data_IF_613688955469
#
_entry.id   IF_613688955469
#
_cell.length_a   1.000
_cell.length_b   1.000
_cell.length_c   1.000
_cell.angle_alpha   90.00
_cell.angle_beta   90.00
_cell.angle_gamma   90.00
#
_symmetry.space_group_name_H-M   'P 1'
#
loop_
_entity.id
_entity.type
_entity.pdbx_description
1 polymer ?
#
# COMPACT_ATOMS: atom_id res chain seq x y z
N UNK A 1 20.73 -10.53 18.49
CA UNK A 1 21.23 -10.67 17.32
C UNK A 1 20.14 -9.59 16.73
N UNK A 2 20.44 -8.77 15.80
CA UNK A 2 19.53 -7.75 14.98
C UNK A 2 19.28 -8.40 13.66
N UNK A 3 18.62 -8.87 13.06
CA UNK A 3 18.27 -8.62 12.07
C UNK A 3 18.12 -7.34 10.99
N UNK A 4 18.86 -7.27 9.91
CA UNK A 4 18.58 -6.14 9.36
C UNK A 4 17.46 -6.56 8.35
N UNK A 5 16.50 -5.80 8.25
CA UNK A 5 15.08 -6.03 7.34
C UNK A 5 15.43 -4.92 6.24
N UNK A 6 16.16 -4.63 5.95
CA UNK A 6 16.39 -3.90 4.64
C UNK A 6 17.29 -4.38 3.63
N UNK A 7 17.78 -6.05 4.01
CA UNK A 7 18.12 -6.77 3.15
C UNK A 7 17.11 -7.58 2.79
N UNK A 8 16.84 -7.90 1.23
CA UNK A 8 15.37 -8.00 0.75
C UNK A 8 15.57 -9.83 1.33
N UNK A 9 16.90 -10.50 1.17
CA UNK A 9 16.91 -12.08 1.16
C UNK A 9 16.18 -12.36 2.82
N UNK A 10 16.49 -11.25 3.81
CA UNK A 10 16.47 -11.30 4.96
C UNK A 10 14.79 -11.29 5.54
N UNK A 11 14.43 -10.35 4.51
CA UNK A 11 12.87 -9.99 4.94
C UNK A 11 11.93 -10.93 4.05
N UNK A 12 12.31 -11.54 2.75
CA UNK A 12 11.49 -12.67 2.36
C UNK A 12 11.95 -13.85 2.76
N UNK A 13 12.70 -14.30 3.96
CA UNK A 13 12.71 -15.11 4.46
C UNK A 13 12.30 -14.97 5.95
N UNK A 14 11.84 -13.84 6.25
CA UNK A 14 11.08 -13.41 7.77
C UNK A 14 9.66 -14.11 7.23
N UNK A 15 8.95 -13.41 6.14
CA UNK A 15 7.58 -13.26 5.41
C UNK A 15 7.65 -14.87 5.06
N UNK A 16 8.76 -15.70 5.16
CA UNK A 16 8.31 -17.55 4.49
C UNK A 16 8.02 -18.16 5.63
N UNK A 17 8.42 -18.02 7.25
CA UNK A 17 8.65 -18.20 8.40
C UNK A 17 7.45 -17.69 8.92
N UNK A 18 6.70 -17.01 8.12
CA UNK A 18 5.38 -16.55 8.74
C UNK A 18 5.15 -15.13 9.16
N UNK A 19 3.90 -14.57 8.29
CA UNK A 19 3.74 -13.46 8.56
C UNK A 19 2.78 -13.03 9.92
N UNK A 20 3.25 -13.02 10.81
CA UNK A 20 2.59 -12.52 12.45
C UNK A 20 2.13 -11.46 12.78
N UNK A 21 1.54 -11.39 13.25
CA UNK A 21 0.83 -9.69 13.64
C UNK A 21 1.54 -8.93 13.95
N UNK A 22 2.76 -8.81 14.74
CA UNK A 22 4.15 -7.74 15.06
C UNK A 22 4.59 -7.99 14.23
N UNK A 23 4.54 -8.25 13.54
CA UNK A 23 5.37 -7.87 12.21
C UNK A 23 4.90 -7.45 11.20
N UNK A 24 3.15 -7.51 10.90
CA UNK A 24 2.10 -6.79 10.32
C UNK A 24 2.45 -5.66 11.09
N UNK A 25 2.24 -4.90 11.75
CA UNK A 25 2.65 -3.85 12.89
C UNK A 25 3.80 -2.80 12.28
N UNK A 26 5.02 -3.93 12.59
CA UNK A 26 6.36 -3.23 11.90
C UNK A 26 6.17 -2.91 10.55
N UNK A 27 5.61 -3.54 9.47
CA UNK A 27 5.47 -2.80 7.99
C UNK A 27 4.70 -1.79 8.12
N UNK A 28 3.07 -1.76 9.02
CA UNK A 28 2.73 -0.87 8.76
C UNK A 28 3.15 0.74 9.61
N UNK A 29 4.07 0.66 10.66
CA UNK A 29 4.64 2.06 11.01
C UNK A 29 5.37 2.16 9.80
N UNK A 30 6.41 1.46 9.05
CA UNK A 30 7.10 2.03 7.96
C UNK A 30 6.63 2.95 6.91
N UNK A 31 5.09 2.12 6.47
CA UNK A 31 3.98 2.56 5.40
C UNK A 31 3.73 3.55 5.97
N UNK A 32 3.11 3.94 7.41
CA UNK A 32 3.09 5.24 7.58
C UNK A 32 4.13 6.16 7.89
N UNK A 33 4.97 5.96 7.81
CA UNK A 33 6.38 7.05 8.18
C UNK A 33 6.44 7.42 6.66
N UNK A 34 6.82 6.47 5.83
CA UNK A 34 7.20 6.80 4.56
C UNK A 34 6.15 7.34 3.23
N UNK A 35 5.39 6.48 2.84
CA UNK A 35 3.92 6.75 1.79
C UNK A 35 3.50 7.54 1.63
N UNK A 36 2.89 8.35 2.59
CA UNK A 36 2.51 9.87 2.98
C UNK A 36 3.39 10.85 2.77
N UNK A 37 4.64 10.56 2.69
CA UNK A 37 5.36 11.73 2.81
C UNK A 37 6.10 11.38 1.30
N UNK A 38 6.29 10.27 0.74
CA UNK A 38 6.36 10.11 -0.73
C UNK A 38 5.22 10.24 -1.57
N UNK A 39 4.09 10.46 -1.30
CA UNK A 39 2.54 11.11 -2.03
C UNK A 39 2.88 12.74 -1.98
N UNK A 40 3.21 13.12 -0.95
CA UNK A 40 3.59 14.75 -0.87
C UNK A 40 4.61 14.84 -1.69
N UNK A 41 5.20 14.38 -1.82
CA UNK A 41 6.55 15.04 -2.69
C UNK A 41 5.94 14.17 -4.27
N UNK A 42 5.42 13.27 -4.71
CA UNK A 42 5.04 13.24 -5.68
C UNK A 42 4.11 14.09 -6.28
N UNK A 43 2.80 15.02 -5.49
CA UNK A 43 2.55 15.95 -6.01
C UNK A 43 2.86 17.43 -6.08
N UNK A 44 4.44 17.20 -5.69
CA UNK A 44 5.13 18.56 -6.15
C UNK A 44 5.97 17.93 -7.29
N UNK A 45 6.66 16.80 -7.58
CA UNK A 45 7.45 16.41 -8.55
C UNK A 45 6.81 15.49 -10.02
N UNK A 46 5.64 14.93 -9.99
CA UNK A 46 5.08 14.60 -10.73
C UNK A 46 4.94 14.78 -11.96
N UNK A 47 5.54 14.00 -13.21
CA UNK A 47 4.82 14.24 -14.39
C UNK A 47 3.64 13.25 -14.85
N UNK A 48 3.07 13.83 -16.23
CA UNK A 48 1.58 13.22 -16.60
C UNK A 48 2.27 11.87 -16.94
N UNK A 49 2.98 11.64 -17.48
CA UNK A 49 3.07 9.96 -17.29
C UNK A 49 3.28 9.08 -15.84
N UNK A 50 2.96 10.09 -14.68
CA UNK A 50 2.96 9.40 -13.82
C UNK A 50 1.87 9.04 -13.14
N UNK A 51 0.75 10.10 -13.59
CA UNK A 51 -0.57 10.69 -12.97
C UNK A 51 -0.75 9.43 -13.80
N UNK A 52 -0.61 9.13 -15.21
CA UNK A 52 -1.40 8.02 -16.29
C UNK A 52 -1.40 7.08 -15.53
N UNK A 53 -0.16 6.81 -14.98
CA UNK A 53 0.45 4.53 -14.87
C UNK A 53 -0.50 4.84 -12.99
N UNK A 54 -0.75 5.93 -12.51
CA UNK A 54 -1.46 6.11 -10.93
C UNK A 54 -3.25 5.96 -11.32
N UNK A 55 -3.40 6.51 -12.35
CA UNK A 55 -5.52 6.33 -12.91
C UNK A 55 -4.62 5.13 -13.08
N UNK A 56 -4.00 4.13 -14.10
CA UNK A 56 -4.24 2.86 -14.85
C UNK A 56 -4.10 2.08 -13.34
N UNK A 57 -3.31 2.03 -12.34
CA UNK A 57 -3.10 1.31 -11.35
C UNK A 57 -4.81 1.31 -10.66
N UNK A 58 -5.62 2.13 -10.52
CA UNK A 58 -6.53 2.32 -9.78
C UNK A 58 -7.82 1.46 -10.67
N UNK A 59 -8.01 2.13 -12.10
CA UNK A 59 -8.48 1.43 -13.36
C UNK A 59 -8.54 -0.16 -13.08
N UNK A 60 -7.12 -0.69 -12.62
CA UNK A 60 -7.23 -2.17 -12.78
C UNK A 60 -7.83 -2.74 -11.49
N UNK A 61 -7.57 -2.25 -10.60
CA UNK A 61 -8.51 -2.13 -9.14
C UNK A 61 -9.43 -2.38 -9.21
N UNK A 62 -10.29 -1.49 -9.98
CA UNK A 62 -11.61 -1.42 -9.79
C UNK A 62 -11.77 -2.39 -10.54
N UNK A 63 -11.31 -3.02 -11.16
CA UNK A 63 -12.39 -4.95 -12.22
C UNK A 63 -13.02 -5.73 -11.48
N UNK A 64 -13.90 -6.30 -11.47
CA UNK A 64 -14.59 -7.26 -10.63
C UNK A 64 -14.20 -8.40 -10.49
N UNK A 65 -12.92 -8.72 -11.63
CA UNK A 65 -12.34 -10.19 -11.90
C UNK A 65 -11.19 -10.12 -10.76
N UNK A 66 -11.10 -9.92 -9.71
CA UNK A 66 -9.97 -9.23 -9.10
C UNK A 66 -10.23 -11.02 -8.20
N UNK A 67 -8.71 -11.42 -8.29
CA UNK A 67 -8.47 -12.02 -6.76
C UNK A 67 -7.61 -11.69 -5.59
N UNK A 68 -7.25 -12.18 -4.42
CA UNK A 68 -6.27 -11.25 -3.71
C UNK A 68 -5.11 -11.15 -3.90
N UNK A 69 -5.04 -12.12 -4.91
CA UNK A 69 -3.36 -11.90 -5.65
C UNK A 69 -3.14 -10.93 -6.57
N UNK A 70 -3.91 -11.10 -7.65
CA UNK A 70 -3.53 -9.64 -8.57
C UNK A 70 -4.45 -8.28 -8.11
N UNK A 71 -5.43 -8.69 -7.47
CA UNK A 71 -5.92 -7.08 -6.24
C UNK A 71 -4.26 -6.62 -5.56
N UNK A 72 -3.85 -7.37 -4.98
CA UNK A 72 -2.23 -7.16 -4.13
C UNK A 72 -1.16 -6.62 -4.88
N UNK A 73 -0.97 -7.22 -5.95
CA UNK A 73 -0.36 -6.70 -6.57
C UNK A 73 -0.28 -5.03 -7.91
N UNK A 74 -1.82 -5.07 -8.04
CA UNK A 74 -2.14 -4.15 -8.68
C UNK A 74 -1.75 -2.66 -7.74
N UNK A 75 -2.27 -3.04 -5.82
CA UNK A 75 -2.07 -2.33 -4.93
C UNK A 75 -0.49 -1.93 -4.68
N UNK A 76 0.27 -2.98 -4.98
CA UNK A 76 1.60 -2.68 -4.78
C UNK A 76 2.49 -1.99 -5.69
N UNK A 77 2.05 -2.40 -7.19
CA UNK A 77 2.24 -1.24 -8.64
C UNK A 77 1.92 0.01 -7.87
N UNK A 78 0.74 0.67 -7.52
CA UNK A 78 0.59 1.89 -7.53
C UNK A 78 1.17 2.57 -5.82
N UNK A 79 1.63 2.19 -5.13
CA UNK A 79 2.55 2.52 -4.25
C UNK A 79 3.90 2.42 -4.82
N UNK A 80 4.25 1.23 -5.99
CA UNK A 80 5.62 1.73 -6.66
C UNK A 80 6.05 2.90 -7.26
N UNK A 81 5.02 3.34 -7.83
CA UNK A 81 4.31 4.28 -8.87
C UNK A 81 4.78 5.77 -7.70
N UNK A 82 4.22 5.42 -6.46
CA UNK A 82 3.81 6.84 -6.10
C UNK A 82 6.28 7.04 -5.40
N UNK A 83 6.25 6.06 -5.11
CA UNK A 83 7.59 6.17 -4.79
C UNK A 83 8.60 6.86 -5.49
N UNK A 84 8.53 6.33 -6.75
CA UNK A 84 8.91 6.76 -8.34
C UNK A 84 8.75 8.19 -8.45
N UNK A 85 7.29 8.59 -8.55
CA UNK A 85 7.07 9.84 -8.64
C UNK A 85 7.38 11.24 -7.66
N UNK A 86 7.45 10.25 -6.68
CA UNK A 86 8.32 11.57 -5.48
C UNK A 86 9.65 11.95 -6.00
N UNK A 87 10.15 11.50 -6.96
CA UNK A 87 11.58 11.72 -7.19
C UNK A 87 12.66 11.55 -6.26
N UNK A 88 12.61 11.21 -5.37
CA UNK A 88 13.45 10.74 -4.20
C UNK A 88 14.20 9.20 -4.40
N UNK A 89 14.84 8.78 -4.67
CA UNK A 89 15.27 7.74 -5.10
C UNK A 89 16.15 6.46 -3.71
N UNK A 90 15.43 7.49 -2.53
CA UNK A 90 15.99 6.59 -1.28
C UNK A 90 14.48 5.64 -1.45
N UNK A 91 13.38 6.78 -1.12
CA UNK A 91 12.06 6.44 -1.07
C UNK A 91 11.18 5.29 -2.19
N UNK A 92 11.74 4.91 -3.03
CA UNK A 92 12.12 4.14 -4.25
C UNK A 92 12.77 2.51 -3.75
N UNK A 93 13.50 3.25 -3.45
CA UNK A 93 14.66 2.22 -2.40
C UNK A 93 14.13 1.30 -1.36
N UNK A 94 13.43 1.90 -0.47
CA UNK A 94 12.67 1.59 0.56
C UNK A 94 11.66 0.64 0.30
N UNK A 95 10.53 1.16 -0.74
CA UNK A 95 9.75 0.65 -1.40
C UNK A 95 9.97 -0.80 -2.05
N UNK A 96 11.32 -0.68 -2.53
CA UNK A 96 11.61 -1.76 -3.19
C UNK A 96 11.92 -3.08 -2.45
N UNK A 97 12.88 -2.52 -1.53
CA UNK A 97 13.46 -3.71 -0.71
C UNK A 97 12.20 -4.61 0.27
N UNK A 98 11.28 -3.52 0.85
CA UNK A 98 9.73 -4.11 1.08
C UNK A 98 8.74 -4.76 0.61
N UNK A 99 8.85 -4.84 -0.81
CA UNK A 99 7.85 -5.29 -1.42
C UNK A 99 7.05 -6.45 -0.72
N UNK A 100 8.13 -7.48 -0.67
CA UNK A 100 7.45 -9.11 -0.50
C UNK A 100 6.67 -8.69 0.61
N UNK A 101 7.00 -8.37 2.01
CA UNK A 101 6.27 -7.41 3.02
C UNK A 101 5.27 -6.77 2.92
N UNK A 102 5.25 -5.94 1.61
CA UNK A 102 3.97 -5.21 1.35
C UNK A 102 3.01 -5.90 0.39
N UNK A 103 3.43 -6.27 -0.23
CA UNK A 103 2.45 -8.12 -1.21
C UNK A 103 1.65 -8.80 0.24
N UNK A 104 2.40 -9.21 1.35
CA UNK A 104 1.85 -10.30 2.20
C UNK A 104 1.31 -9.31 2.94
N UNK A 105 1.13 -7.98 3.47
CA UNK A 105 0.53 -6.82 3.71
C UNK A 105 -1.20 -6.75 3.00
N UNK A 106 -0.36 -6.57 1.63
CA UNK A 106 -2.11 -6.38 1.00
C UNK A 106 -2.79 -6.85 0.72
N UNK A 107 -2.30 -9.08 0.54
CA UNK A 107 -2.95 -10.14 0.85
C UNK A 107 -3.94 -10.20 2.08
N UNK A 108 -3.27 -9.65 2.76
CA UNK A 108 -3.78 -10.05 4.29
C UNK A 108 -5.11 -8.71 4.48
N UNK A 109 -4.73 -7.33 3.84
CA UNK A 109 -5.95 -6.57 3.84
C UNK A 109 -6.94 -6.43 2.81
N UNK A 110 -6.83 -7.39 1.53
CA UNK A 110 -7.44 -7.55 0.48
C UNK A 110 -8.66 -7.34 0.75
N UNK A 111 -9.38 -6.08 0.01
CA UNK A 111 -10.72 -5.84 0.30
C UNK A 111 -11.82 -6.93 -0.37
N UNK A 112 -11.29 -7.86 -1.23
CA UNK A 112 -12.06 -8.72 -2.52
C UNK A 112 -13.21 -9.25 -2.29
N UNK A 113 -13.14 -9.53 -0.87
CA UNK A 113 -14.58 -10.60 0.02
C UNK A 113 -15.83 -9.96 -0.19
N UNK A 114 -15.38 -8.08 -0.41
CA UNK A 114 -16.76 -7.49 0.48
C UNK A 114 -16.61 -6.38 -0.75
N UNK A 115 -17.62 -5.84 -1.82
CA UNK A 115 -18.02 -5.28 -2.56
C UNK A 115 -18.18 -3.93 -2.11
N UNK A 116 -18.46 -3.58 -1.42
CA UNK A 116 -18.47 -2.11 -0.26
C UNK A 116 -17.12 -1.68 0.54
N UNK A 117 -15.90 -2.77 0.61
CA UNK A 117 -14.53 -2.61 1.18
C UNK A 117 -13.73 -2.02 -0.27
N UNK A 118 -14.26 -3.16 -0.74
CA UNK A 118 -13.27 -2.97 -2.47
C UNK A 118 -13.96 -1.86 -3.30
N UNK A 119 -15.00 -1.47 -3.00
CA UNK A 119 -15.19 0.28 -3.69
C UNK A 119 -14.72 1.19 -3.03
N UNK A 120 -14.66 0.87 -1.41
CA UNK A 120 -13.90 1.92 -0.45
C UNK A 120 -12.76 2.27 -0.99
N UNK A 121 -12.05 0.88 -0.94
CA UNK A 121 -10.86 0.86 -1.18
C UNK A 121 -10.02 1.74 -2.32
N UNK A 122 -10.95 0.84 -3.52
CA UNK A 122 -10.64 1.82 -5.11
C UNK A 122 -10.98 3.21 -5.09
N UNK A 123 -12.05 4.02 -3.66
CA UNK A 123 -12.00 5.65 -4.10
C UNK A 123 -11.33 6.15 -3.23
N UNK A 124 -10.43 5.73 -2.08
CA UNK A 124 -9.35 6.00 -1.40
C UNK A 124 -8.50 6.22 -2.15
N UNK A 125 -7.87 5.30 -2.72
CA UNK A 125 -6.86 5.46 -4.15
C UNK A 125 -7.04 6.02 -4.99
N UNK A 126 -7.93 6.36 -5.60
CA UNK A 126 -8.33 7.55 -6.28
C UNK A 126 -8.18 8.90 -6.31
N UNK A 127 -8.64 9.05 -4.87
CA UNK A 127 -8.45 10.35 -4.03
C UNK A 127 -7.13 10.41 -3.81
N UNK A 128 -5.56 9.74 -3.65
CA UNK A 128 -4.60 10.02 -3.72
C UNK A 128 -4.21 10.51 -4.87
N UNK A 129 -4.83 10.35 -6.22
CA UNK A 129 -4.11 10.03 -7.86
C UNK A 129 -4.99 11.80 -7.64
N UNK A 130 -6.13 12.36 -7.18
CA UNK A 130 -6.97 13.33 -7.19
C UNK A 130 -5.69 14.36 -6.93
N UNK A 131 -5.51 14.50 -5.23
CA UNK A 131 -4.44 15.12 -4.86
C UNK A 131 -3.31 15.22 -5.99
N UNK A 132 -2.42 14.07 -5.56
CA UNK A 132 -1.52 14.28 -6.99
C UNK A 132 -1.28 15.02 -7.67
N UNK A 133 -2.48 14.91 -9.05
CA UNK A 133 -2.93 15.59 -9.79
C UNK A 133 -2.74 17.01 -10.01
N UNK A 134 -3.65 17.40 -8.91
CA UNK A 134 -3.69 18.82 -8.22
C UNK A 134 -2.68 19.40 -7.76
N UNK A 135 -1.57 18.81 -7.68
CA UNK A 135 -0.70 19.07 -6.88
C UNK A 135 0.06 19.75 -5.36
N UNK A 136 -1.57 19.10 -4.36
CA UNK A 136 -1.72 19.56 -3.72
C UNK A 136 -0.92 18.25 -2.51
N UNK A 137 0.30 18.26 -2.25
CA UNK A 137 1.22 17.71 -1.43
C UNK A 137 0.50 17.68 0.00
N UNK A 138 -0.16 17.91 0.64
CA UNK A 138 -1.01 17.82 2.05
C UNK A 138 -1.98 17.46 1.61
N UNK A 139 -2.73 17.52 0.51
CA UNK A 139 -4.04 16.40 0.60
C UNK A 139 -3.52 15.22 0.25
N UNK A 140 -2.78 14.88 -1.13
CA UNK A 140 -1.72 13.58 -1.22
C UNK A 140 -1.56 12.72 0.57
N UNK A 141 -0.89 13.67 1.08
CA UNK A 141 -0.17 13.53 2.46
C UNK A 141 -1.28 12.48 3.20
N UNK A 142 -2.21 13.24 3.37
CA UNK A 142 -3.42 12.55 3.95
C UNK A 142 -4.43 11.47 3.60
N UNK A 143 -4.80 11.43 2.31
CA UNK A 143 -5.72 10.41 1.28
C UNK A 143 -4.52 8.96 1.35
N UNK A 144 -3.61 9.37 1.48
CA UNK A 144 -2.84 8.31 1.38
C UNK A 144 -1.88 7.43 2.77
N UNK A 145 -2.07 8.62 3.93
CA UNK A 145 -2.54 8.03 5.06
C UNK A 145 -3.77 7.80 5.45
N UNK A 146 -4.93 7.91 5.24
CA UNK A 146 -5.90 7.09 4.81
C UNK A 146 -6.29 6.19 4.37
N UNK A 147 -5.56 5.61 3.55
CA UNK A 147 -5.72 4.02 2.51
C UNK A 147 -5.10 3.54 3.58
N UNK A 148 -3.72 3.62 4.34
CA UNK A 148 -3.01 2.66 4.67
C UNK A 148 -3.86 2.30 6.21
N UNK A 149 -4.69 3.41 6.54
CA UNK A 149 -5.22 3.21 7.91
C UNK A 149 -6.52 2.18 8.12
N UNK A 150 -7.36 2.60 6.45
CA UNK A 150 -8.20 1.78 5.95
C UNK A 150 -7.84 0.16 5.99
N UNK A 151 -7.09 -0.05 5.36
CA UNK A 151 -6.20 -1.83 5.40
C UNK A 151 -6.03 -2.07 6.57
N UNK A 152 -5.38 -1.02 7.69
CA UNK A 152 -5.42 -2.02 9.03
C UNK A 152 -6.60 -1.72 9.58
N UNK A 153 -7.46 -1.06 9.78
CA UNK A 153 -8.82 -1.55 10.07
C UNK A 153 -9.30 -2.99 9.39
N UNK A 154 -9.38 -3.41 8.69
CA UNK A 154 -10.05 -4.26 7.96
C UNK A 154 -9.28 -5.64 8.69
N UNK A 155 -7.59 -5.07 8.63
CA UNK A 155 -6.85 -6.57 9.17
C UNK A 155 -7.33 -7.06 10.82
N UNK A 156 -7.78 -5.85 11.39
CA UNK A 156 -8.41 -5.79 12.77
C UNK A 156 -9.76 -6.42 12.88
N UNK A 157 -10.17 -6.40 12.06
CA UNK A 157 -11.71 -6.75 11.81
C UNK A 157 -11.77 -8.10 11.73
N UNK A 158 -11.06 -8.61 10.66
CA UNK A 158 -10.83 -10.23 10.52
C UNK A 158 -10.46 -10.79 11.47
N UNK A 159 -9.36 -10.21 12.06
CA UNK A 159 -9.03 -10.70 13.29
C UNK A 159 -9.73 -11.54 14.33
N UNK A 160 -10.65 -9.99 14.72
CA UNK A 160 -11.10 -10.46 15.60
C UNK A 160 -12.82 -11.48 15.70
N UNK A 161 -12.73 -11.24 14.38
CA UNK A 161 -14.17 -12.18 13.30
C UNK A 161 -13.21 -13.72 13.59
N UNK A 162 -12.42 -14.23 13.69
CA UNK A 162 -11.41 -15.27 14.08
C UNK A 162 -11.28 -15.89 15.44
N UNK A 163 -10.53 -14.55 16.38
CA UNK A 163 -10.64 -14.93 17.78
C UNK A 163 -12.04 -15.60 18.79
N UNK A 164 -13.67 -14.77 17.60
CA UNK A 164 -14.65 -15.46 18.10
C UNK A 164 -15.53 -16.59 17.30
N UNK A 165 -14.27 -17.36 16.86
CA UNK A 165 -15.17 -18.90 15.93
C UNK A 165 -14.90 -20.24 17.25
N UNK A 166 -16.37 -20.71 17.74
CA UNK A 166 -15.64 -21.31 19.05
C UNK A 166 -14.50 -22.56 18.46
#
# INVERSE_FOLDING_TARGET
MYWNYFDADVLAWRVRLGFDDTFMHYVVEVRRAIEPAAAALAAVRRSSAHVTRLRDCVRQMSRSNHNRQSFAESDLDFHLVIGDASGNPMMRSVAGVIETALIASFLHSSPIDDPSDHQTTVNAHAAVVDAIEAGDGRAAFSTMLQVIDIGIDRIDVRRRRQSHRP
#
